data_IF_127784005921
#
_entry.id   IF_127784005921
#
_cell.length_a   1.000
_cell.length_b   1.000
_cell.length_c   1.000
_cell.angle_alpha   90.00
_cell.angle_beta   90.00
_cell.angle_gamma   90.00
#
_symmetry.space_group_name_H-M   'P 1'
#
loop_
_entity.id
_entity.type
_entity.pdbx_description
1 polymer ?
#
# COMPACT_ATOMS: atom_id res chain seq x y z
N UNK A 1 38.68 -47.80 -16.38
CA UNK A 1 37.73 -48.44 -17.11
C UNK A 1 36.01 -47.82 -16.41
N UNK A 2 36.03 -46.61 -15.97
CA UNK A 2 35.12 -45.83 -15.13
C UNK A 2 34.51 -44.41 -15.57
N UNK A 3 34.44 -44.41 -16.30
CA UNK A 3 33.94 -42.39 -16.55
C UNK A 3 33.07 -42.59 -17.81
N UNK A 4 32.68 -43.94 -18.60
CA UNK A 4 31.97 -44.04 -19.53
C UNK A 4 30.27 -44.46 -19.36
N UNK A 5 29.76 -45.05 -18.36
CA UNK A 5 28.48 -44.63 -17.88
C UNK A 5 28.28 -44.32 -17.01
N UNK A 6 28.61 -43.58 -16.43
CA UNK A 6 28.24 -41.67 -16.16
C UNK A 6 27.28 -41.19 -17.22
N UNK A 7 28.17 -41.27 -18.68
CA UNK A 7 27.56 -40.46 -19.77
C UNK A 7 26.15 -40.76 -20.12
N UNK A 8 26.15 -41.91 -20.20
CA UNK A 8 24.56 -42.29 -20.93
C UNK A 8 23.54 -42.20 -20.20
N UNK A 9 23.45 -42.20 -18.64
CA UNK A 9 22.20 -41.78 -17.97
C UNK A 9 21.67 -40.46 -18.32
N UNK A 10 22.17 -39.30 -18.40
CA UNK A 10 22.51 -37.77 -19.01
C UNK A 10 21.79 -37.84 -19.91
N UNK A 11 21.64 -38.70 -20.96
CA UNK A 11 21.70 -38.72 -22.64
C UNK A 11 19.96 -39.49 -22.46
N UNK A 12 19.54 -39.36 -21.92
CA UNK A 12 17.95 -40.07 -21.99
C UNK A 12 17.14 -38.94 -22.47
N UNK A 13 16.80 -39.19 -23.52
CA UNK A 13 15.39 -37.53 -23.62
C UNK A 13 14.15 -38.36 -22.90
N UNK A 14 13.78 -37.32 -21.44
CA UNK A 14 13.35 -37.89 -21.32
C UNK A 14 11.86 -37.43 -21.98
N UNK A 15 11.05 -38.72 -22.32
CA UNK A 15 9.83 -38.31 -23.03
C UNK A 15 9.03 -37.39 -22.49
N UNK A 16 8.94 -36.35 -22.86
CA UNK A 16 8.18 -35.55 -22.88
C UNK A 16 6.65 -35.91 -23.33
N UNK A 17 5.96 -35.82 -22.17
CA UNK A 17 4.46 -36.57 -21.92
C UNK A 17 3.89 -35.24 -23.24
N UNK A 18 2.94 -35.78 -24.70
CA UNK A 18 2.79 -35.15 -25.42
C UNK A 18 1.53 -34.22 -24.68
N UNK A 19 1.71 -33.32 -24.26
CA UNK A 19 0.70 -32.15 -23.97
C UNK A 19 0.17 -31.89 -24.93
N UNK A 20 -1.05 -32.22 -25.00
CA UNK A 20 -1.71 -31.81 -26.13
C UNK A 20 -2.15 -30.00 -26.06
N UNK A 21 -1.31 -29.46 -26.86
CA UNK A 21 -1.36 -28.11 -26.95
C UNK A 21 -2.99 -27.70 -27.29
N UNK A 22 -3.35 -27.76 -26.10
CA UNK A 22 -5.17 -27.16 -26.50
C UNK A 22 -4.66 -25.33 -26.93
N UNK A 23 -4.96 -25.46 -28.07
CA UNK A 23 -5.31 -24.21 -28.94
C UNK A 23 -5.89 -23.26 -28.52
N UNK A 24 -5.64 -23.14 -26.31
CA UNK A 24 -5.66 -21.74 -26.29
C UNK A 24 -4.97 -20.62 -27.27
N UNK A 25 -5.79 -20.08 -27.77
CA UNK A 25 -5.95 -18.80 -28.15
C UNK A 25 -6.15 -17.92 -27.14
N UNK A 26 -4.65 -17.60 -26.46
CA UNK A 26 -4.35 -16.64 -25.68
C UNK A 26 -5.56 -15.58 -26.30
N UNK A 27 -6.15 -14.69 -25.94
CA UNK A 27 -6.81 -13.43 -26.39
C UNK A 27 -5.25 -12.59 -27.13
N UNK A 28 -4.76 -12.58 -27.79
CA UNK A 28 -3.88 -11.66 -28.77
C UNK A 28 -4.48 -10.60 -28.50
N UNK A 29 -4.63 -9.65 -27.71
CA UNK A 29 -5.24 -7.95 -27.69
C UNK A 29 -3.92 -7.61 -28.61
N UNK A 30 -4.45 -6.99 -29.32
CA UNK A 30 -3.88 -6.20 -30.50
C UNK A 30 -3.03 -5.23 -29.69
N UNK A 31 -2.32 -4.46 -30.40
CA UNK A 31 -0.83 -3.15 -29.66
C UNK A 31 -2.12 -2.34 -28.97
N UNK A 32 -1.93 -1.67 -27.92
CA UNK A 32 -2.94 -0.82 -27.07
C UNK A 32 -3.63 0.60 -28.09
N UNK A 33 -4.34 0.62 -28.85
CA UNK A 33 -4.97 1.91 -29.24
C UNK A 33 -3.67 3.23 -28.80
N UNK A 34 -4.24 3.31 -27.80
CA UNK A 34 -3.47 4.59 -26.79
C UNK A 34 -2.64 4.13 -26.18
N UNK A 35 -1.15 3.84 -26.14
CA UNK A 35 -0.32 3.73 -25.46
C UNK A 35 0.13 4.58 -24.64
N UNK A 36 0.35 3.90 -23.30
CA UNK A 36 0.50 5.00 -21.78
C UNK A 36 2.02 5.16 -21.71
N UNK A 37 2.31 6.42 -22.00
CA UNK A 37 3.27 6.58 -21.65
C UNK A 37 3.64 6.21 -19.95
N UNK A 38 5.11 6.04 -19.34
CA UNK A 38 5.82 6.03 -18.12
C UNK A 38 4.76 6.49 -16.74
N UNK A 39 5.09 8.19 -17.42
CA UNK A 39 4.56 8.78 -16.64
C UNK A 39 2.60 8.78 -15.99
N UNK A 40 2.25 8.23 -17.46
CA UNK A 40 0.45 8.42 -17.16
C UNK A 40 0.53 6.89 -16.60
N UNK A 41 1.08 5.89 -16.42
CA UNK A 41 1.04 4.56 -15.75
C UNK A 41 1.44 4.98 -14.15
N UNK A 42 2.42 5.71 -14.10
CA UNK A 42 2.72 6.34 -12.40
C UNK A 42 1.37 7.26 -11.75
N UNK A 43 0.64 7.82 -12.49
CA UNK A 43 -0.34 9.02 -11.76
C UNK A 43 -1.52 7.58 -11.98
N UNK A 44 -1.77 6.90 -12.98
CA UNK A 44 -3.11 5.94 -12.78
C UNK A 44 -2.94 4.94 -11.57
N UNK A 45 -1.47 4.40 -11.39
CA UNK A 45 -1.08 3.87 -10.52
C UNK A 45 -1.17 3.96 -9.15
N UNK A 46 0.03 4.28 -9.24
CA UNK A 46 0.69 4.73 -7.76
C UNK A 46 0.21 6.31 -7.22
N UNK A 47 -0.48 7.22 -8.31
CA UNK A 47 -1.56 8.37 -7.21
C UNK A 47 -2.86 7.70 -7.40
N UNK A 48 -3.65 7.12 -7.77
CA UNK A 48 -4.44 6.67 -7.01
C UNK A 48 -4.74 6.08 -5.68
N UNK A 49 -3.63 5.20 -5.52
CA UNK A 49 -3.25 3.90 -4.68
C UNK A 49 -2.65 5.19 -3.33
N UNK A 50 -1.95 6.49 -3.60
CA UNK A 50 -1.57 7.39 -2.82
C UNK A 50 -3.02 8.20 -2.48
N UNK A 51 -3.77 8.24 -2.85
CA UNK A 51 -5.28 8.93 -2.56
C UNK A 51 -6.09 8.37 -1.66
N UNK A 52 -6.00 6.88 -1.57
CA UNK A 52 -6.60 5.95 -1.27
C UNK A 52 -6.30 5.96 0.48
N UNK A 53 -4.78 5.93 0.71
CA UNK A 53 -4.09 6.50 1.61
C UNK A 53 -3.87 7.35 2.12
N UNK A 54 -4.20 8.61 1.59
CA UNK A 54 -4.03 9.45 2.99
C UNK A 54 -5.11 9.49 4.31
N UNK A 55 -6.18 9.48 3.70
CA UNK A 55 -7.45 9.39 5.20
C UNK A 55 -6.76 8.64 6.19
N UNK A 56 -6.92 7.40 5.72
CA UNK A 56 -5.59 6.05 6.79
C UNK A 56 -5.04 6.86 7.14
N UNK A 57 -3.75 7.47 6.74
CA UNK A 57 -2.17 8.11 7.04
C UNK A 57 -2.88 9.26 7.85
N UNK A 58 -3.90 10.14 7.95
CA UNK A 58 -4.45 11.39 8.45
C UNK A 58 -5.05 10.75 9.78
N UNK A 59 -5.62 9.59 9.54
CA UNK A 59 -6.58 9.15 11.02
C UNK A 59 -5.28 8.60 12.08
N UNK A 60 -4.46 7.71 11.57
CA UNK A 60 -3.50 7.41 12.70
C UNK A 60 -2.25 8.33 13.39
N UNK A 61 -2.46 10.02 12.47
CA UNK A 61 -2.10 11.24 13.40
C UNK A 61 -2.87 11.52 14.17
N UNK A 62 -3.90 11.22 13.82
CA UNK A 62 -5.48 12.02 15.04
C UNK A 62 -5.35 11.09 16.22
N UNK A 63 -4.84 9.52 16.19
CA UNK A 63 -4.97 8.66 17.56
C UNK A 63 -4.72 9.47 18.52
N UNK A 64 -3.14 9.98 18.54
CA UNK A 64 -2.82 10.50 20.01
C UNK A 64 -3.38 11.84 20.51
N UNK A 65 -4.19 12.58 19.62
CA UNK A 65 -4.77 13.71 20.49
C UNK A 65 -6.55 13.24 20.55
N UNK A 66 -7.24 12.76 19.65
CA UNK A 66 -8.28 11.28 19.95
C UNK A 66 -8.44 10.95 21.16
N UNK A 67 -7.18 10.42 21.59
CA UNK A 67 -6.91 9.47 22.68
C UNK A 67 -6.86 10.36 23.90
N UNK A 68 -5.97 11.30 23.98
CA UNK A 68 -6.34 12.74 25.38
C UNK A 68 -7.59 12.70 25.96
N UNK A 69 -7.82 13.03 24.71
CA UNK A 69 -9.46 13.87 24.82
C UNK A 69 -10.60 13.05 25.38
N UNK A 70 -10.37 11.64 25.24
CA UNK A 70 -11.37 10.43 25.89
C UNK A 70 -10.80 9.91 26.90
N UNK A 71 -9.33 9.67 27.36
CA UNK A 71 -8.82 9.53 28.54
C UNK A 71 -8.36 10.17 29.62
N UNK A 72 -9.33 11.63 29.49
CA UNK A 72 -9.12 12.64 30.40
C UNK A 72 -7.69 13.15 30.86
N UNK A 73 -6.80 12.83 29.82
CA UNK A 73 -5.53 13.12 29.99
C UNK A 73 -5.64 14.62 29.76
N UNK A 74 -5.10 15.46 30.91
CA UNK A 74 -5.42 17.21 30.51
C UNK A 74 -4.13 17.26 29.91
N UNK A 75 -3.85 17.63 28.49
CA UNK A 75 -2.59 18.06 28.12
C UNK A 75 -2.29 19.23 29.19
N UNK A 76 -1.03 18.77 29.83
CA UNK A 76 -0.43 19.90 30.44
C UNK A 76 0.35 20.52 29.13
N UNK A 77 -0.26 21.45 28.77
CA UNK A 77 0.30 22.57 28.34
C UNK A 77 1.78 22.79 27.88
N UNK A 78 2.41 21.84 26.92
CA UNK A 78 3.31 22.28 26.12
C UNK A 78 2.93 23.40 25.45
N UNK A 79 2.98 24.64 25.60
CA UNK A 79 2.93 25.86 25.17
C UNK A 79 3.27 25.59 24.21
N UNK A 80 1.85 25.94 23.21
CA UNK A 80 2.19 27.23 22.11
C UNK A 80 2.02 28.20 22.72
N UNK A 81 3.44 28.99 22.79
CA UNK A 81 4.19 30.29 22.98
C UNK A 81 2.54 31.49 22.85
N UNK A 82 2.10 32.11 23.53
CA UNK A 82 1.09 32.95 24.07
C UNK A 82 0.66 33.98 23.18
N UNK A 83 -0.34 33.59 22.00
CA UNK A 83 -0.96 34.60 21.22
C UNK A 83 -2.36 34.47 21.40
N UNK A 84 -3.24 35.19 22.06
CA UNK A 84 -4.98 35.09 21.75
C UNK A 84 -5.84 34.71 22.87
N UNK A 85 -6.31 36.22 23.33
CA UNK A 85 -7.02 36.42 24.39
C UNK A 85 -7.95 35.49 24.35
N UNK A 86 -8.72 34.72 25.85
CA UNK A 86 -10.31 34.67 26.29
C UNK A 86 -10.30 34.35 27.33
N UNK A 87 -10.56 34.54 28.39
CA UNK A 87 -10.82 34.32 30.05
C UNK A 87 -11.82 33.21 29.70
N UNK A 88 -11.31 31.76 30.94
CA UNK A 88 -12.44 31.28 30.77
C UNK A 88 -14.21 31.79 31.39
N UNK A 89 -14.95 31.01 31.33
CA UNK A 89 -16.12 31.53 31.63
C UNK A 89 -16.24 31.06 33.30
N UNK A 90 -16.40 32.31 34.36
CA UNK A 90 -16.54 31.85 35.74
C UNK A 90 -17.69 31.01 35.79
N UNK A 91 -17.80 30.20 36.42
CA UNK A 91 -19.44 29.32 37.10
C UNK A 91 -19.68 30.11 38.38
N UNK A 92 -21.09 31.26 37.98
CA UNK A 92 -21.74 32.13 39.14
C UNK A 92 -22.70 30.94 40.42
N UNK A 93 -21.85 30.13 40.95
CA UNK A 93 -22.75 29.90 42.30
C UNK A 93 -23.74 31.16 42.74
N UNK A 94 -25.02 31.21 42.30
CA UNK A 94 -26.23 31.67 43.40
C UNK A 94 -26.93 31.07 44.08
N UNK A 95 -26.90 31.01 45.11
CA UNK A 95 -27.92 31.01 46.51
C UNK A 95 -29.17 30.89 46.06
#
# INVERSE_FOLDING_TARGET
MSFTLMRRQLLLPKRAGHVTQVRHHAPIAGPPRFPMSPGKKLILGGGSLLVMMIIPFWALFQIPRWSKLHNGIVEEEESAPAEGDHPPPTKDEKN
#
